data_IF_202171309929
#
_entry.id   IF_202171309929
#
_cell.length_a   1.000
_cell.length_b   1.000
_cell.length_c   1.000
_cell.angle_alpha   90.00
_cell.angle_beta   90.00
_cell.angle_gamma   90.00
#
_symmetry.space_group_name_H-M   'P 1'
#
loop_
_entity.id
_entity.type
_entity.pdbx_description
1 polymer ?
#
# COMPACT_ATOMS: atom_id res chain seq x y z
N UNK A 1 -7.88 33.27 -13.88
CA UNK A 1 -9.35 33.65 -14.35
C UNK A 1 -10.36 34.59 -12.98
N UNK A 2 -10.61 35.05 -12.91
CA UNK A 2 -11.32 35.61 -12.00
C UNK A 2 -12.99 35.46 -12.01
N UNK A 3 -13.76 35.12 -11.43
CA UNK A 3 -15.18 34.90 -12.35
C UNK A 3 -15.83 34.63 -10.58
N UNK A 4 -17.12 35.32 -10.61
CA UNK A 4 -17.65 35.51 -9.31
C UNK A 4 -19.17 34.29 -9.71
N UNK A 5 -19.18 33.57 -9.01
CA UNK A 5 -20.24 32.18 -9.00
C UNK A 5 -20.91 32.47 -7.80
N UNK A 6 -22.49 32.27 -8.30
CA UNK A 6 -23.37 31.92 -7.06
C UNK A 6 -23.15 30.53 -6.58
N UNK A 7 -23.36 30.36 -5.31
CA UNK A 7 -23.67 28.91 -4.46
C UNK A 7 -24.64 28.71 -3.88
N UNK A 8 -25.25 27.87 -4.13
CA UNK A 8 -26.14 27.21 -3.26
C UNK A 8 -26.11 27.31 -1.64
N UNK A 9 -27.53 27.48 -0.48
CA UNK A 9 -26.69 27.34 0.58
C UNK A 9 -25.98 25.91 1.08
N UNK A 10 -26.53 25.15 0.72
CA UNK A 10 -26.09 23.75 0.99
C UNK A 10 -24.69 23.72 0.18
N UNK A 11 -24.53 23.93 -0.55
CA UNK A 11 -23.00 23.85 -1.42
C UNK A 11 -22.04 24.48 -0.44
N UNK A 12 -22.35 26.46 -0.23
CA UNK A 12 -21.39 27.13 0.61
C UNK A 12 -21.49 26.33 1.86
N UNK A 13 -22.35 25.86 2.77
CA UNK A 13 -22.31 25.37 3.95
C UNK A 13 -21.01 23.75 3.97
N UNK A 14 -21.48 23.08 2.91
CA UNK A 14 -20.71 21.82 2.93
C UNK A 14 -18.92 22.27 2.23
N UNK A 15 -18.81 23.49 1.43
CA UNK A 15 -17.32 23.87 1.85
C UNK A 15 -16.75 24.71 2.27
N UNK A 16 -17.71 25.51 3.29
CA UNK A 16 -17.25 25.82 4.81
C UNK A 16 -16.58 24.65 5.62
N UNK A 17 -17.53 23.23 5.95
CA UNK A 17 -17.09 22.44 6.71
C UNK A 17 -15.73 21.94 5.98
N UNK A 18 -15.63 21.78 4.99
CA UNK A 18 -14.27 21.32 4.14
C UNK A 18 -13.18 21.58 4.29
N UNK A 19 -13.10 23.42 4.01
CA UNK A 19 -12.41 24.66 4.43
C UNK A 19 -11.70 23.76 5.94
N UNK A 20 -12.71 23.79 7.11
CA UNK A 20 -12.18 23.89 7.86
C UNK A 20 -11.66 22.20 8.65
N UNK A 21 -11.74 21.37 7.95
CA UNK A 21 -11.36 19.74 7.70
C UNK A 21 -10.02 19.81 7.28
N UNK A 22 -10.17 20.45 6.06
CA UNK A 22 -8.35 20.16 5.39
C UNK A 22 -7.75 21.74 5.47
N UNK A 23 -8.21 22.97 5.90
CA UNK A 23 -7.33 23.83 6.36
C UNK A 23 -6.70 24.20 4.93
N UNK A 24 -7.31 24.16 3.87
CA UNK A 24 -7.06 24.27 2.51
C UNK A 24 -7.62 26.10 1.97
N UNK A 25 -7.27 26.88 1.17
CA UNK A 25 -8.08 27.63 0.90
C UNK A 25 -8.75 27.51 -0.27
N UNK A 26 -10.28 28.32 0.23
CA UNK A 26 -11.26 28.45 -0.51
C UNK A 26 -11.27 28.29 -2.01
N UNK A 27 -10.44 29.33 -2.68
CA UNK A 27 -10.07 28.65 -4.02
C UNK A 27 -9.41 27.50 -4.24
N UNK A 28 -8.20 27.01 -3.45
CA UNK A 28 -7.93 25.62 -3.92
C UNK A 28 -8.92 24.33 -3.87
N UNK A 29 -9.68 24.66 -2.83
CA UNK A 29 -10.73 23.55 -2.68
C UNK A 29 -11.94 23.63 -3.96
N UNK A 30 -12.09 25.12 -4.37
CA UNK A 30 -13.20 25.20 -5.05
C UNK A 30 -12.76 25.19 -6.67
N UNK A 31 -11.34 24.85 -7.23
CA UNK A 31 -10.87 24.38 -8.07
C UNK A 31 -10.74 23.04 -8.09
N UNK A 32 -9.99 22.60 -6.91
CA UNK A 32 -10.27 20.76 -7.02
C UNK A 32 -11.66 20.47 -7.37
N UNK A 33 -12.52 20.89 -6.77
CA UNK A 33 -13.53 20.51 -6.83
C UNK A 33 -14.65 20.38 -8.41
N UNK A 34 -13.97 21.53 -8.96
CA UNK A 34 -14.67 21.63 -10.44
C UNK A 34 -13.61 20.67 -11.01
N UNK A 35 -12.49 20.97 -10.85
CA UNK A 35 -11.45 19.90 -11.64
C UNK A 35 -12.07 18.32 -11.73
N UNK A 36 -12.27 18.02 -10.59
CA UNK A 36 -13.08 16.09 -10.06
C UNK A 36 -14.63 16.35 -11.21
N UNK A 37 -15.11 17.55 -11.24
CA UNK A 37 -16.69 17.46 -11.83
C UNK A 37 -16.34 17.58 -13.30
N UNK A 38 -15.19 18.15 -13.96
CA UNK A 38 -14.85 18.54 -14.89
C UNK A 38 -14.33 17.24 -15.49
N UNK A 39 -13.72 16.33 -14.84
CA UNK A 39 -13.06 15.38 -15.21
C UNK A 39 -11.78 15.58 -15.81
N UNK A 40 -11.31 16.90 -15.50
CA UNK A 40 -9.44 17.04 -15.64
C UNK A 40 -8.54 16.85 -14.47
N UNK A 41 -9.47 16.31 -13.53
CA UNK A 41 -8.52 15.27 -12.77
C UNK A 41 -8.32 14.54 -13.35
N UNK A 42 -6.61 13.66 -13.59
CA UNK A 42 -6.36 12.47 -14.24
C UNK A 42 -7.37 11.28 -13.67
N UNK A 43 -7.72 10.39 -14.59
CA UNK A 43 -8.01 9.19 -14.08
C UNK A 43 -7.59 8.76 -12.98
N UNK A 44 -8.28 8.33 -11.64
CA UNK A 44 -7.53 8.44 -10.20
C UNK A 44 -7.06 6.95 -10.89
N UNK A 45 -5.48 6.75 -10.51
CA UNK A 45 -4.51 5.53 -10.99
C UNK A 45 -5.42 4.57 -9.99
N UNK A 46 -5.87 3.77 -10.72
CA UNK A 46 -6.53 2.14 -10.21
C UNK A 46 -5.46 1.66 -9.48
N UNK A 47 -5.19 1.34 -8.32
CA UNK A 47 -4.29 0.83 -7.71
C UNK A 47 -3.18 -0.84 -8.68
N UNK A 48 -2.78 -0.99 -8.71
CA UNK A 48 -2.62 -2.19 -9.42
C UNK A 48 -3.12 -2.92 -9.06
N UNK A 49 -3.62 -3.80 -9.33
CA UNK A 49 -4.02 -5.58 -8.92
C UNK A 49 -2.69 -5.82 -8.28
N UNK A 50 -3.24 -6.37 -6.65
CA UNK A 50 -2.10 -7.25 -5.98
C UNK A 50 -1.46 -8.25 -6.50
N UNK A 51 -0.21 -8.46 -7.49
CA UNK A 51 0.37 -9.59 -7.69
C UNK A 51 1.76 -9.85 -6.86
N UNK A 52 1.28 -11.56 -6.71
CA UNK A 52 1.79 -11.92 -5.36
C UNK A 52 3.14 -13.29 -6.69
N UNK A 53 4.42 -12.84 -6.73
CA UNK A 53 5.56 -12.95 -7.21
C UNK A 53 5.88 -14.30 -6.27
N UNK A 54 5.48 -15.67 -6.50
CA UNK A 54 6.50 -16.77 -5.21
C UNK A 54 7.70 -16.59 -6.30
N UNK A 55 8.38 -16.67 -5.04
CA UNK A 55 9.92 -17.11 -5.78
C UNK A 55 10.19 -18.56 -5.24
N UNK A 56 10.86 -19.23 -6.57
CA UNK A 56 11.23 -20.89 -6.49
C UNK A 56 12.68 -20.82 -5.30
N UNK A 57 12.57 -21.26 -4.20
CA UNK A 57 13.75 -21.51 -3.20
C UNK A 57 14.75 -22.20 -3.59
N UNK A 58 13.83 -23.40 -4.27
CA UNK A 58 15.12 -24.33 -4.77
C UNK A 58 14.99 -25.90 -3.73
N UNK A 59 13.97 -25.85 -2.56
CA UNK A 59 14.21 -26.55 -1.32
C UNK A 59 14.20 -28.36 -1.94
N UNK A 60 14.68 -29.06 -1.35
CA UNK A 60 14.85 -30.35 -1.86
C UNK A 60 13.73 -30.82 -0.99
N UNK A 61 12.65 -31.70 -2.53
CA UNK A 61 11.78 -32.63 -1.06
C UNK A 61 11.89 -33.52 0.12
N UNK A 62 11.26 -33.22 1.07
CA UNK A 62 11.36 -33.52 2.60
C UNK A 62 11.57 -32.91 3.42
N UNK A 63 12.33 -31.44 2.74
CA UNK A 63 12.48 -30.56 3.97
C UNK A 63 11.63 -29.62 3.75
N UNK A 64 11.39 -29.59 5.57
CA UNK A 64 10.09 -28.67 5.68
C UNK A 64 10.33 -27.74 6.44
N UNK A 65 9.88 -26.53 5.83
CA UNK A 65 10.48 -24.86 5.94
C UNK A 65 10.22 -24.20 7.14
N UNK A 66 9.33 -24.39 7.82
CA UNK A 66 9.02 -24.35 9.17
C UNK A 66 9.93 -24.74 10.01
N UNK A 67 10.47 -26.00 10.35
CA UNK A 67 11.49 -26.83 10.66
C UNK A 67 12.70 -26.38 10.10
N UNK A 68 13.01 -25.55 9.79
CA UNK A 68 14.89 -25.42 9.09
C UNK A 68 15.52 -25.36 10.61
N UNK A 69 15.25 -24.98 11.55
CA UNK A 69 16.20 -25.02 12.91
C UNK A 69 16.66 -26.30 12.92
N UNK A 70 15.34 -27.69 12.73
CA UNK A 70 15.71 -28.89 13.54
C UNK A 70 16.58 -29.79 12.15
N UNK A 71 16.64 -29.08 10.98
CA UNK A 71 17.37 -29.40 10.09
C UNK A 71 19.25 -29.48 10.43
N UNK A 72 19.07 -28.27 11.09
CA UNK A 72 20.37 -27.75 11.47
C UNK A 72 20.83 -28.29 12.66
N UNK A 73 20.20 -29.01 13.60
CA UNK A 73 20.28 -29.28 14.38
C UNK A 73 20.36 -31.17 14.35
N UNK A 74 20.14 -31.56 13.23
CA UNK A 74 20.28 -33.20 12.76
C UNK A 74 21.89 -33.15 12.13
N UNK A 75 22.19 -32.03 11.69
CA UNK A 75 23.18 -31.79 10.78
C UNK A 75 24.15 -31.89 11.59
N UNK A 76 24.46 -30.71 12.97
CA UNK A 76 25.59 -30.61 13.98
C UNK A 76 25.53 -32.16 14.66
N UNK A 77 24.11 -32.63 14.87
CA UNK A 77 24.39 -34.14 15.29
C UNK A 77 25.15 -35.07 14.80
N UNK A 78 25.02 -34.79 13.58
CA UNK A 78 25.85 -35.97 12.34
C UNK A 78 27.20 -35.86 12.77
N UNK A 79 27.62 -34.69 12.10
CA UNK A 79 29.08 -33.88 12.59
C UNK A 79 29.82 -34.53 13.90
N UNK A 80 29.20 -33.97 15.07
CA UNK A 80 29.47 -34.70 16.81
C UNK A 80 29.80 -36.03 16.29
N UNK A 81 29.10 -36.84 15.79
CA UNK A 81 28.88 -38.58 16.03
C UNK A 81 30.17 -38.65 15.04
N UNK A 82 30.55 -37.97 13.66
CA UNK A 82 32.06 -38.42 13.20
C UNK A 82 33.02 -38.17 13.82
N UNK A 83 33.18 -36.94 14.35
CA UNK A 83 34.42 -36.80 15.48
C UNK A 83 34.92 -37.83 16.17
N UNK A 84 33.82 -38.32 17.01
CA UNK A 84 33.83 -39.34 18.19
C UNK A 84 34.61 -40.64 17.64
N UNK A 85 34.08 -40.97 16.48
CA UNK A 85 34.65 -41.98 15.48
C UNK A 85 36.27 -42.03 15.37
N UNK A 86 37.05 -41.07 15.27
CA UNK A 86 38.22 -41.14 14.68
C UNK A 86 39.06 -40.85 15.76
#
# INVERSE_FOLDING_TARGET
MRTTITLEPEVAKRLRSEIRRTGKAMKALVNEALKLGLGMSGKPVRPSRFEVRPHAFGFKPGIDLDRINQLVDEIEAEDAAGTIRS
#
